data_IF_113422858595
#
_entry.id   IF_113422858595
#
_cell.length_a   1.000
_cell.length_b   1.000
_cell.length_c   1.000
_cell.angle_alpha   90.00
_cell.angle_beta   90.00
_cell.angle_gamma   90.00
#
_symmetry.space_group_name_H-M   'P 1'
#
loop_
_entity.id
_entity.type
_entity.pdbx_description
1 polymer ?
#
# COMPACT_ATOMS: atom_id res chain seq x y z
N UNK A 1 1.83 -4.92 -1.72
CA UNK A 1 1.14 -6.07 -2.60
C UNK A 1 0.24 -5.12 -3.85
N UNK A 2 -0.54 -6.00 -4.43
CA UNK A 2 -1.48 -5.25 -5.41
C UNK A 2 -0.38 -4.66 -6.69
N UNK A 3 1.50 -5.06 -6.31
CA UNK A 3 1.72 -4.29 -7.61
C UNK A 3 1.42 -4.17 -8.95
N UNK A 4 0.66 -5.78 -9.24
CA UNK A 4 0.33 -5.90 -10.56
C UNK A 4 -1.09 -6.20 -11.05
N UNK A 5 -2.06 -5.30 -11.87
CA UNK A 5 -3.62 -5.29 -11.90
C UNK A 5 -3.54 -6.74 -13.10
N UNK A 6 -2.77 -6.21 -14.19
CA UNK A 6 -2.84 -6.52 -15.42
C UNK A 6 -2.15 -7.37 -16.63
N UNK A 7 -0.59 -8.19 -15.18
CA UNK A 7 0.27 -8.46 -16.06
C UNK A 7 1.20 -8.32 -16.75
N UNK A 8 1.81 -8.50 -18.26
CA UNK A 8 2.96 -7.40 -18.18
C UNK A 8 2.80 -6.96 -19.61
N UNK A 9 3.19 -5.73 -19.15
CA UNK A 9 3.00 -4.17 -20.10
C UNK A 9 4.10 -3.33 -19.94
N UNK A 10 3.58 -1.87 -20.73
CA UNK A 10 4.65 -0.87 -20.52
C UNK A 10 4.75 -0.18 -19.15
N UNK A 11 3.75 -0.29 -18.32
CA UNK A 11 4.27 -0.33 -17.18
C UNK A 11 5.16 -1.03 -15.81
N UNK A 12 5.37 -2.24 -16.14
CA UNK A 12 6.44 -3.39 -16.11
C UNK A 12 8.08 -2.67 -16.37
N UNK A 13 7.43 -2.46 -17.78
CA UNK A 13 9.02 -1.88 -18.31
C UNK A 13 9.45 -0.60 -17.75
N UNK A 14 8.93 0.37 -17.24
CA UNK A 14 9.04 1.52 -16.93
C UNK A 14 9.39 1.15 -15.14
N UNK A 15 8.66 0.69 -14.54
CA UNK A 15 9.00 0.33 -13.48
C UNK A 15 10.72 -0.58 -13.33
N UNK A 16 10.84 -1.34 -13.88
CA UNK A 16 12.23 -2.22 -14.06
C UNK A 16 12.95 -0.82 -14.47
N UNK A 17 13.08 -0.20 -15.39
CA UNK A 17 13.50 0.95 -15.65
C UNK A 17 14.24 1.92 -14.90
N UNK A 18 12.77 2.35 -13.69
CA UNK A 18 13.32 2.72 -12.42
C UNK A 18 14.16 1.84 -11.44
N UNK A 19 13.81 0.75 -11.45
CA UNK A 19 14.89 -0.01 -10.22
C UNK A 19 15.97 0.05 -10.71
N UNK A 20 16.40 -0.09 -11.86
CA UNK A 20 17.69 0.18 -12.28
C UNK A 20 18.54 1.04 -11.93
N UNK A 21 17.65 2.22 -11.77
CA UNK A 21 18.80 3.66 -11.59
C UNK A 21 19.17 3.61 -9.83
N UNK A 22 18.87 2.48 -9.30
CA UNK A 22 18.79 2.05 -7.89
C UNK A 22 19.32 0.94 -7.32
N UNK A 23 20.97 0.61 -7.68
CA UNK A 23 21.48 -0.14 -7.84
C UNK A 23 21.48 -1.09 -6.30
N UNK A 24 21.75 -0.18 -5.30
CA UNK A 24 22.00 -0.88 -3.77
C UNK A 24 21.07 -0.66 -3.10
N UNK A 25 19.60 -0.46 -3.65
CA UNK A 25 18.64 -0.61 -2.82
C UNK A 25 17.47 -2.12 -3.00
N UNK A 26 17.43 -2.71 -2.06
CA UNK A 26 16.97 -4.18 -2.23
C UNK A 26 15.24 -4.10 -2.68
N UNK A 27 14.51 -4.55 -3.68
CA UNK A 27 13.38 -4.57 -3.99
C UNK A 27 12.48 -5.89 -3.25
N UNK A 28 11.94 -5.96 -2.59
CA UNK A 28 11.01 -6.78 -1.61
C UNK A 28 9.89 -6.69 -2.27
N UNK A 29 8.88 -7.89 -3.10
CA UNK A 29 7.32 -7.52 -3.10
C UNK A 29 6.49 -8.52 -1.70
N UNK A 30 5.62 -7.56 -1.28
CA UNK A 30 4.76 -8.11 -0.35
C UNK A 30 3.48 -8.79 -1.15
N UNK A 31 3.16 -9.64 -1.34
CA UNK A 31 2.29 -10.63 -2.29
C UNK A 31 0.61 -9.41 -1.90
N UNK A 32 0.15 -9.27 -2.36
CA UNK A 32 -1.29 -8.80 -2.58
C UNK A 32 -2.09 -10.21 -3.36
N UNK A 33 -3.44 -10.05 -3.06
CA UNK A 33 -4.47 -11.06 -3.71
C UNK A 33 -4.64 -10.68 -5.26
N UNK A 34 -4.39 -9.80 -6.21
CA UNK A 34 -4.04 -9.40 -7.09
C UNK A 34 -2.73 -9.98 -7.77
N UNK A 35 -1.88 -9.78 -7.43
CA UNK A 35 -0.70 -10.09 -7.63
C UNK A 35 -0.21 -11.72 -8.64
N UNK A 36 -0.74 -11.20 -9.26
CA UNK A 36 -0.56 -12.93 -10.15
C UNK A 36 0.76 -12.51 -11.25
N UNK A 37 1.84 -13.27 -10.95
CA UNK A 37 2.94 -12.96 -11.52
C UNK A 37 3.71 -14.05 -11.56
N UNK A 38 3.84 -14.34 -13.09
CA UNK A 38 4.62 -15.42 -13.90
C UNK A 38 6.23 -15.67 -13.68
N UNK A 39 6.75 -16.94 -13.91
CA UNK A 39 8.26 -17.08 -13.31
C UNK A 39 9.09 -16.07 -14.21
N UNK A 40 8.45 -15.49 -15.50
CA UNK A 40 9.09 -15.17 -16.32
C UNK A 40 9.11 -13.33 -15.92
N UNK A 41 7.71 -13.44 -15.81
CA UNK A 41 7.35 -11.79 -15.07
C UNK A 41 8.19 -11.45 -14.04
N UNK A 42 8.15 -12.47 -12.93
CA UNK A 42 9.17 -12.42 -11.43
C UNK A 42 11.16 -12.48 -11.87
N UNK A 43 11.21 -12.68 -12.81
CA UNK A 43 12.55 -12.14 -13.32
C UNK A 43 12.84 -11.11 -14.40
N UNK A 44 11.97 -10.39 -14.84
CA UNK A 44 12.03 -9.34 -15.15
C UNK A 44 11.81 -8.15 -14.36
N UNK A 45 11.28 -8.40 -13.27
CA UNK A 45 10.64 -7.18 -12.23
C UNK A 45 11.79 -7.03 -11.33
N UNK A 46 13.45 -7.58 -11.64
CA UNK A 46 14.28 -7.65 -10.59
C UNK A 46 13.79 -7.74 -9.24
N UNK A 47 12.90 -8.35 -8.85
CA UNK A 47 12.69 -8.49 -6.97
C UNK A 47 14.01 -9.31 -6.54
N UNK A 48 14.52 -8.70 -5.71
CA UNK A 48 15.31 -9.44 -4.17
C UNK A 48 14.43 -10.64 -4.15
N UNK A 49 13.11 -10.44 -3.49
CA UNK A 49 12.52 -11.77 -2.62
C UNK A 49 11.05 -11.20 -2.75
N UNK A 50 9.99 -12.40 -3.06
CA UNK A 50 8.88 -11.93 -3.05
C UNK A 50 8.07 -13.05 -1.98
N UNK A 51 7.38 -12.58 -0.72
CA UNK A 51 6.40 -13.45 0.08
C UNK A 51 5.54 -12.33 0.90
N UNK A 52 4.39 -13.58 1.70
CA UNK A 52 3.12 -13.35 1.91
C UNK A 52 2.91 -11.90 3.03
N UNK A 53 4.61 -12.49 3.85
CA UNK A 53 5.16 -11.08 5.02
C UNK A 53 6.51 -10.97 4.89
N UNK A 54 6.44 -9.45 5.68
CA UNK A 54 8.32 -9.67 6.12
C UNK A 54 7.95 -9.07 7.10
N UNK A 55 9.01 -9.73 8.12
CA UNK A 55 9.20 -9.41 9.31
C UNK A 55 10.27 -8.82 9.53
N UNK A 56 10.39 -7.50 10.11
CA UNK A 56 11.39 -6.53 10.43
C UNK A 56 11.40 -5.83 12.01
N UNK A 57 12.37 -6.33 12.84
CA UNK A 57 12.81 -6.39 14.12
C UNK A 57 10.38 -6.80 15.12
N UNK A 58 10.11 -5.79 15.66
CA UNK A 58 9.02 -5.69 15.74
C UNK A 58 8.09 -5.43 14.96
N UNK A 59 8.09 -5.24 13.55
CA UNK A 59 7.02 -4.73 12.70
C UNK A 59 6.99 -5.93 11.72
N UNK A 60 5.83 -6.07 11.59
CA UNK A 60 5.47 -7.13 10.06
C UNK A 60 4.79 -6.48 8.54
N UNK A 61 5.58 -6.05 7.59
CA UNK A 61 4.85 -5.83 6.54
C UNK A 61 4.02 -6.90 5.82
N UNK A 62 2.69 -6.91 5.98
CA UNK A 62 1.80 -7.78 4.92
C UNK A 62 0.73 -7.19 4.38
N UNK A 63 0.44 -7.33 2.96
CA UNK A 63 -1.14 -6.91 2.37
C UNK A 63 -2.14 -6.55 3.19
N UNK A 64 -2.65 -7.33 4.12
CA UNK A 64 -3.69 -7.31 4.84
C UNK A 64 -3.58 -7.88 5.96
N UNK A 65 -4.42 -6.95 6.85
CA UNK A 65 -4.72 -7.11 8.23
C UNK A 65 -4.60 -8.31 8.70
N UNK A 66 -3.88 -8.86 9.74
CA UNK A 66 -3.79 -9.94 10.26
C UNK A 66 -4.13 -9.84 11.87
N UNK A 67 -5.34 -10.02 12.17
CA UNK A 67 -5.61 -9.99 13.76
C UNK A 67 -4.99 -10.77 14.35
N UNK A 68 -4.58 -12.01 14.26
CA UNK A 68 -3.79 -13.22 15.33
C UNK A 68 -2.43 -12.77 15.11
N UNK A 69 -1.84 -11.62 14.31
CA UNK A 69 -0.30 -11.54 14.96
C UNK A 69 -0.78 -10.36 15.77
N UNK A 70 0.62 -10.58 17.12
CA UNK A 70 0.73 -10.13 18.46
C UNK A 70 1.29 -8.42 17.99
N UNK A 71 2.08 -8.17 17.14
CA UNK A 71 3.28 -7.36 16.27
C UNK A 71 2.03 -5.90 15.71
N UNK A 72 3.01 -4.75 15.44
CA UNK A 72 2.76 -3.83 14.67
C UNK A 72 2.44 -4.16 13.44
N UNK A 73 1.43 -3.88 12.51
CA UNK A 73 1.39 -4.29 11.21
C UNK A 73 1.49 -3.06 10.00
N UNK A 74 2.56 -2.83 9.12
CA UNK A 74 2.40 -2.17 7.99
C UNK A 74 1.81 -2.72 6.87
N UNK A 75 0.20 -1.84 6.21
CA UNK A 75 -0.69 -2.93 5.66
C UNK A 75 -0.87 -2.13 4.65
N UNK A 76 -1.24 -2.35 3.69
CA UNK A 76 -2.44 -1.89 2.42
C UNK A 76 -3.63 -2.15 2.18
N UNK A 77 -4.00 -3.02 0.71
CA UNK A 77 -4.80 -3.67 0.66
C UNK A 77 -6.51 -3.07 0.43
N UNK A 78 -7.00 -2.26 1.51
CA UNK A 78 -8.52 -1.06 2.01
C UNK A 78 -8.17 -0.08 0.83
N UNK A 79 -7.29 0.74 0.91
CA UNK A 79 -7.16 1.83 0.14
C UNK A 79 -8.04 2.91 1.09
N UNK A 80 -6.99 3.33 2.11
CA UNK A 80 -8.02 4.48 3.14
C UNK A 80 -7.94 5.40 2.16
N UNK A 81 -9.45 6.06 2.70
CA UNK A 81 -10.27 7.11 2.38
C UNK A 81 -10.98 8.11 3.65
N UNK A 82 -10.76 9.48 4.03
CA UNK A 82 -11.19 10.16 4.62
C UNK A 82 -12.04 11.15 3.84
N UNK A 83 -13.54 10.85 5.00
CA UNK A 83 -14.21 11.76 4.32
C UNK A 83 -14.51 13.10 5.68
N UNK A 84 -14.74 14.36 4.82
CA UNK A 84 -14.52 15.76 5.62
C UNK A 84 -15.92 16.43 5.12
N UNK A 85 -16.90 16.35 6.00
CA UNK A 85 -17.95 16.83 5.49
C UNK A 85 -18.24 18.55 5.69
N UNK A 86 -18.56 19.06 4.83
CA UNK A 86 -18.67 20.65 5.26
C UNK A 86 -20.42 20.89 4.97
N UNK A 87 -20.66 21.71 5.72
CA UNK A 87 -22.38 22.60 4.95
C UNK A 87 -21.82 22.66 3.20
N UNK A 88 -21.39 22.76 2.36
CA UNK A 88 -21.47 23.18 1.03
C UNK A 88 -20.76 21.87 0.13
N UNK A 89 -19.78 21.14 1.10
CA UNK A 89 -19.27 19.88 -0.12
C UNK A 89 -18.95 18.84 0.87
N UNK A 90 -19.12 17.54 0.50
CA UNK A 90 -18.29 16.58 0.61
C UNK A 90 -16.77 16.34 0.22
N UNK A 91 -16.09 16.01 0.44
CA UNK A 91 -14.89 15.34 -0.02
C UNK A 91 -14.15 14.42 0.71
N UNK A 92 -14.02 13.37 -0.12
CA UNK A 92 -12.84 12.29 0.26
C UNK A 92 -11.58 12.38 -0.05
N UNK A 93 -10.78 12.70 0.65
CA UNK A 93 -8.91 12.46 0.54
C UNK A 93 -8.53 11.12 1.24
N UNK A 94 -7.52 10.37 0.22
CA UNK A 94 -6.37 9.51 0.57
C UNK A 94 -5.96 9.66 2.38
N UNK A 95 -5.53 9.10 2.49
CA UNK A 95 -5.16 8.54 4.36
C UNK A 95 -4.22 7.41 4.43
N UNK A 96 -3.43 7.94 5.24
CA UNK A 96 -3.03 7.01 5.99
C UNK A 96 -4.07 6.81 7.19
N UNK A 97 -3.63 5.68 8.30
CA UNK A 97 -4.73 4.94 9.10
C UNK A 97 -3.50 4.44 10.23
N UNK A 98 -3.71 5.17 11.36
CA UNK A 98 -2.67 4.63 12.25
C UNK A 98 -3.35 4.01 13.30
N UNK A 99 -3.45 2.90 14.14
CA UNK A 99 -4.03 2.60 15.19
C UNK A 99 -2.93 2.12 16.20
N UNK A 100 -2.99 1.32 17.22
CA UNK A 100 -2.33 0.61 18.45
C UNK A 100 -1.60 -0.49 17.94
N UNK A 101 -2.12 -1.20 16.41
CA UNK A 101 -1.61 -2.20 16.02
C UNK A 101 -1.25 -2.48 14.24
N UNK A 102 -1.58 -1.08 13.93
CA UNK A 102 -1.47 -0.76 12.32
C UNK A 102 -1.31 0.22 12.42
N UNK A 103 -0.41 0.36 10.87
CA UNK A 103 -0.47 1.60 10.28
C UNK A 103 -0.96 1.41 8.68
N UNK A 104 -1.89 1.56 7.95
CA UNK A 104 -2.69 1.28 7.13
C UNK A 104 -2.28 1.91 6.15
N UNK A 105 -1.84 1.94 4.69
CA UNK A 105 -1.08 3.06 3.89
C UNK A 105 -2.50 3.04 2.72
N UNK A 106 -2.17 4.66 2.17
CA UNK A 106 -3.25 4.65 0.97
C UNK A 106 -2.98 4.18 -0.07
N UNK A 107 -3.48 3.91 -0.88
CA UNK A 107 -3.49 2.95 -2.49
C UNK A 107 -2.40 4.23 -2.84
N UNK A 108 -1.07 3.31 -3.72
CA UNK A 108 -0.09 3.88 -4.83
C UNK A 108 -0.84 4.56 -5.64
N UNK A 109 -1.57 3.92 -6.58
CA UNK A 109 -1.93 4.13 -7.94
C UNK A 109 -3.29 5.52 -7.26
N UNK A 110 -3.53 6.67 -8.17
CA UNK A 110 -4.91 7.35 -8.40
C UNK A 110 -5.76 6.87 -8.96
N UNK A 111 -5.92 5.74 -9.82
CA UNK A 111 -6.91 4.95 -10.39
C UNK A 111 -7.20 4.44 -9.42
N UNK A 112 -7.05 3.67 -7.92
CA UNK A 112 -8.08 3.01 -7.39
C UNK A 112 -8.86 4.12 -6.82
N UNK A 113 -10.27 3.15 -6.50
CA UNK A 113 -11.12 3.84 -4.83
C UNK A 113 -10.73 4.20 -4.03
N UNK A 114 -11.08 4.96 -3.44
CA UNK A 114 -11.30 5.13 -1.48
C UNK A 114 -12.36 5.14 -1.17
N UNK A 115 -11.82 3.72 0.13
CA UNK A 115 -12.50 3.02 0.91
C UNK A 115 -12.63 3.94 2.38
N UNK A 116 -14.00 4.22 2.56
CA UNK A 116 -14.57 5.28 3.59
C UNK A 116 -15.09 4.33 4.64
N UNK A 117 -15.30 3.03 4.73
CA UNK A 117 -16.37 2.20 5.14
C UNK A 117 -15.79 1.40 6.18
N UNK A 118 -14.93 0.77 5.70
CA UNK A 118 -13.46 -0.58 6.72
C UNK A 118 -12.21 -0.15 6.96
N UNK A 119 -12.41 1.01 6.85
CA UNK A 119 -10.95 2.09 7.56
C UNK A 119 -11.12 1.49 9.19
N UNK A 120 -9.98 1.90 9.73
CA UNK A 120 -10.40 1.86 11.27
C UNK A 120 -11.25 2.61 12.08
N UNK A 121 -12.06 2.41 12.86
CA UNK A 121 -13.30 3.67 13.75
C UNK A 121 -12.07 4.00 14.26
N UNK A 122 -11.28 3.87 14.98
CA UNK A 122 -10.29 4.89 16.58
C UNK A 122 -9.26 4.73 15.39
N UNK A 123 -8.35 5.55 15.39
CA UNK A 123 -6.68 5.89 15.36
C UNK A 123 -6.84 6.97 15.17
N UNK A 124 -5.83 7.18 14.55
CA UNK A 124 -4.69 8.73 13.85
C UNK A 124 -4.85 8.90 12.43
N UNK A 125 -5.64 9.86 11.62
CA UNK A 125 -5.55 9.64 10.44
C UNK A 125 -4.45 10.77 9.94
N UNK A 126 -3.57 10.63 8.94
CA UNK A 126 -3.08 11.36 8.00
C UNK A 126 -3.53 11.62 6.78
N UNK A 127 -4.52 12.83 6.62
CA UNK A 127 -5.08 13.09 5.79
C UNK A 127 -4.25 13.81 4.75
N UNK A 128 -4.38 13.83 3.10
CA UNK A 128 -3.25 14.40 2.37
C UNK A 128 -4.37 14.86 1.01
N UNK A 129 -3.51 16.06 0.51
CA UNK A 129 -3.68 16.59 -0.54
C UNK A 129 -2.03 16.22 -1.33
N UNK A 130 -1.95 17.08 -2.90
CA UNK A 130 -0.58 17.42 -3.57
C UNK A 130 -0.18 18.10 -3.02
N UNK A 131 -0.45 19.21 -2.11
CA UNK A 131 0.37 20.08 -0.98
C UNK A 131 0.83 20.08 0.54
N UNK A 132 -0.28 19.14 1.20
CA UNK A 132 -0.59 19.25 2.42
C UNK A 132 -0.97 17.95 3.12
N UNK A 133 -0.67 17.61 4.39
CA UNK A 133 -0.57 16.47 5.02
C UNK A 133 -1.64 16.89 6.36
N UNK A 134 -2.68 16.52 6.60
CA UNK A 134 -3.55 16.97 8.14
C UNK A 134 -3.43 15.57 8.75
N UNK A 135 -3.17 15.99 10.12
CA UNK A 135 -3.75 14.92 11.39
C UNK A 135 -5.03 14.97 11.75
N UNK A 136 -5.92 14.30 11.83
CA UNK A 136 -7.48 14.20 12.70
C UNK A 136 -7.48 12.91 13.20
#
# INVERSE_FOLDING_TARGET
GDLLHAGNNSDVDEFCAWQNQYPDIKFILIEGNHDRISKTLEKKLCLDSRSLSLEIDDITFVHDFDRSNPKFQITGHIHPGFVINSPVKRIKLPCFAQTSKQLLLPAFSEFTGLDTKNIPKKGTYFVFTDSEIYQI
#
